data_IF_115024905071
#
_entry.id   IF_115024905071
#
_cell.length_a   1.000
_cell.length_b   1.000
_cell.length_c   1.000
_cell.angle_alpha   90.00
_cell.angle_beta   90.00
_cell.angle_gamma   90.00
#
_symmetry.space_group_name_H-M   'P 1'
#
loop_
_entity.id
_entity.type
_entity.pdbx_description
1 polymer ?
#
# COMPACT_ATOMS: atom_id res chain seq x y z
N UNK A 1 -10.63 -0.30 8.09
CA UNK A 1 -9.24 -0.62 7.13
C UNK A 1 -8.92 0.78 6.35
N UNK A 2 -7.75 1.18 6.55
CA UNK A 2 -6.98 2.03 6.36
C UNK A 2 -6.95 2.91 4.59
N UNK A 3 -7.39 1.55 3.89
CA UNK A 3 -7.80 1.83 2.02
C UNK A 3 -9.19 2.34 2.13
N UNK A 4 -10.00 1.81 3.27
CA UNK A 4 -11.85 2.50 2.85
C UNK A 4 -11.63 3.97 3.22
N UNK A 5 -10.72 4.35 4.77
CA UNK A 5 -10.91 5.70 5.12
C UNK A 5 -10.45 6.87 4.31
N UNK A 6 -8.46 6.20 3.65
CA UNK A 6 -7.50 7.26 3.37
C UNK A 6 -8.53 7.53 1.47
N UNK A 7 -8.33 6.11 1.29
CA UNK A 7 -7.92 5.62 -0.18
C UNK A 7 -9.59 6.45 -1.05
N UNK A 8 -10.49 5.25 -0.60
CA UNK A 8 -11.74 5.02 -1.13
C UNK A 8 -12.97 5.77 -0.61
N UNK A 9 -12.79 6.56 0.22
CA UNK A 9 -13.91 7.34 1.40
C UNK A 9 -14.57 7.83 0.54
N UNK A 10 -14.77 8.71 -0.93
CA UNK A 10 -15.34 9.66 -1.65
C UNK A 10 -15.38 8.51 -2.49
N UNK A 11 -15.39 7.46 -2.99
CA UNK A 11 -15.34 6.59 -4.37
C UNK A 11 -16.51 5.49 -4.70
N UNK A 12 -17.41 5.42 -3.64
CA UNK A 12 -18.69 4.69 -3.56
C UNK A 12 -19.84 5.35 -4.87
N UNK A 13 -19.57 6.53 -4.85
CA UNK A 13 -20.64 6.81 -5.72
C UNK A 13 -19.80 7.44 -7.42
N UNK A 14 -18.61 7.59 -7.18
CA UNK A 14 -18.10 8.05 -8.42
C UNK A 14 -16.75 7.33 -8.78
N UNK A 15 -15.76 8.13 -9.49
CA UNK A 15 -15.01 7.52 -10.26
C UNK A 15 -15.21 5.97 -11.05
N UNK A 16 -14.65 5.32 -11.02
CA UNK A 16 -14.47 3.96 -11.56
C UNK A 16 -15.29 2.77 -11.12
N UNK A 17 -15.70 3.19 -9.66
CA UNK A 17 -17.05 2.10 -9.36
C UNK A 17 -15.92 0.92 -8.88
N UNK A 18 -16.74 -0.55 -8.62
CA UNK A 18 -15.75 -1.72 -8.02
C UNK A 18 -14.90 -1.71 -9.03
N UNK A 19 -13.60 -2.48 -8.89
CA UNK A 19 -12.48 -2.65 -9.66
C UNK A 19 -12.59 -3.43 -10.87
N UNK A 20 -13.37 -4.74 -11.17
CA UNK A 20 -13.87 -5.55 -11.92
C UNK A 20 -15.26 -5.31 -12.67
N UNK A 21 -16.31 -4.33 -12.34
CA UNK A 21 -17.31 -4.23 -13.17
C UNK A 21 -17.89 -2.72 -12.79
N UNK A 22 -17.09 -1.85 -12.00
CA UNK A 22 -17.81 -0.59 -12.10
C UNK A 22 -19.18 -0.14 -11.37
N UNK A 23 -19.45 -0.57 -10.59
CA UNK A 23 -20.41 -0.74 -9.98
C UNK A 23 -20.28 0.53 -8.59
N UNK A 24 -21.06 1.26 -8.30
CA UNK A 24 -21.53 1.94 -7.05
C UNK A 24 -21.81 1.10 -5.86
N UNK A 25 -21.30 1.61 -4.64
CA UNK A 25 -22.01 1.23 -3.22
C UNK A 25 -21.88 2.30 -2.51
N UNK A 26 -22.66 1.58 -1.12
CA UNK A 26 -22.79 2.23 0.08
C UNK A 26 -21.92 1.84 1.06
N UNK A 27 -21.21 2.46 2.16
CA UNK A 27 -19.96 2.36 2.66
C UNK A 27 -21.59 1.62 4.44
N UNK A 28 -21.70 0.54 4.42
CA UNK A 28 -22.19 0.28 5.51
C UNK A 28 -21.59 -1.33 6.05
N UNK A 29 -21.89 -1.03 7.48
CA UNK A 29 -21.30 -2.09 8.34
C UNK A 29 -19.80 -2.25 8.61
N UNK A 30 -18.74 -3.33 8.92
CA UNK A 30 -17.24 -3.17 9.45
C UNK A 30 -16.59 -3.39 8.17
N UNK A 31 -16.94 -4.02 7.00
CA UNK A 31 -16.13 -5.07 6.20
C UNK A 31 -15.98 -4.03 4.65
N UNK A 32 -17.10 -3.34 4.29
CA UNK A 32 -16.69 -3.65 3.08
C UNK A 32 -18.13 -2.19 2.06
N UNK A 33 -19.23 -2.60 3.23
CA UNK A 33 -19.79 -1.71 2.02
C UNK A 33 -21.32 -2.84 1.21
N UNK A 34 -22.36 -1.81 1.11
CA UNK A 34 -23.25 -3.13 0.27
C UNK A 34 -23.39 -2.52 -1.53
N UNK A 35 -23.14 -3.36 -2.26
CA UNK A 35 -23.31 -3.27 -3.57
C UNK A 35 -24.78 -2.84 -4.04
N UNK A 36 -24.28 -1.48 -4.86
CA UNK A 36 -25.19 -1.32 -5.94
C UNK A 36 -25.51 -2.22 -7.29
N UNK A 37 -26.07 -3.29 -7.49
CA UNK A 37 -25.77 -3.73 -8.34
C UNK A 37 -26.59 -3.44 -9.66
N UNK A 38 -27.87 -2.78 -9.28
CA UNK A 38 -28.29 -1.96 -10.66
C UNK A 38 -27.49 -0.62 -11.42
N UNK A 39 -26.43 -0.31 -10.54
CA UNK A 39 -26.04 0.95 -11.24
C UNK A 39 -24.84 0.41 -12.40
N UNK A 40 -24.68 -0.89 -12.14
CA UNK A 40 -23.64 -1.16 -13.23
C UNK A 40 -24.49 -2.27 -14.28
N UNK A 41 -25.69 -2.80 -14.08
CA UNK A 41 -26.39 -3.50 -14.82
C UNK A 41 -26.09 -5.40 -14.28
N UNK A 42 -25.39 -5.37 -12.82
CA UNK A 42 -25.00 -6.12 -13.09
C UNK A 42 -25.97 -7.62 -12.75
N UNK A 43 -25.39 -8.81 -13.27
CA UNK A 43 -26.45 -9.92 -12.94
C UNK A 43 -25.65 -10.83 -11.95
N UNK A 44 -26.04 -11.54 -11.16
CA UNK A 44 -25.29 -12.72 -10.44
C UNK A 44 -25.54 -13.67 -11.07
N UNK A 45 -24.73 -14.31 -10.96
CA UNK A 45 -23.88 -15.61 -11.82
C UNK A 45 -24.77 -16.93 -10.71
N UNK A 46 -24.45 -16.77 -9.48
CA UNK A 46 -24.55 -18.11 -8.18
C UNK A 46 -24.78 -17.78 -6.78
N UNK A 47 -24.21 -16.81 -6.42
CA UNK A 47 -23.67 -16.11 -5.13
C UNK A 47 -24.61 -14.71 -4.63
N UNK A 48 -25.93 -15.18 -4.38
CA UNK A 48 -26.33 -13.61 -4.65
C UNK A 48 -26.19 -13.10 -2.91
N UNK A 49 -25.94 -13.55 -1.71
CA UNK A 49 -25.64 -12.91 -0.47
C UNK A 49 -23.65 -12.77 -0.77
N UNK A 50 -23.08 -12.90 -1.51
CA UNK A 50 -21.78 -12.58 -1.95
C UNK A 50 -21.53 -11.77 -2.78
N UNK A 51 -22.21 -11.52 -4.06
CA UNK A 51 -22.49 -10.31 -4.73
C UNK A 51 -23.29 -8.59 -3.86
N UNK A 52 -23.84 -9.08 -3.54
CA UNK A 52 -24.60 -7.68 -2.40
C UNK A 52 -23.88 -6.78 -1.58
N UNK A 53 -22.42 -7.68 -1.69
CA UNK A 53 -21.17 -7.20 -0.53
C UNK A 53 -19.74 -6.81 -1.00
N UNK A 54 -19.38 -5.59 -0.88
CA UNK A 54 -17.40 -5.38 -1.15
C UNK A 54 -16.74 -6.28 -0.49
N UNK A 55 -16.06 -7.30 -1.28
CA UNK A 55 -14.81 -8.07 -0.35
C UNK A 55 -13.44 -6.77 -1.13
N UNK A 56 -12.59 -7.09 -0.47
CA UNK A 56 -11.38 -6.10 -0.64
C UNK A 56 -10.52 -7.17 -1.22
N UNK A 57 -10.27 -6.97 -2.57
CA UNK A 57 -9.86 -7.81 -4.12
C UNK A 57 -7.92 -7.30 -3.49
N UNK A 58 -7.52 -8.56 -3.19
CA UNK A 58 -5.87 -8.56 -3.73
C UNK A 58 -5.54 -8.84 -4.86
N UNK A 59 -5.17 -7.81 -5.74
CA UNK A 59 -5.03 -7.35 -7.26
C UNK A 59 -4.16 -8.71 -7.87
N UNK A 60 -2.96 -8.48 -7.07
CA UNK A 60 -2.33 -9.87 -7.46
C UNK A 60 -2.44 -10.68 -5.99
N UNK A 61 -3.29 -12.13 -5.94
CA UNK A 61 -3.60 -13.06 -5.12
C UNK A 61 -2.42 -13.34 -3.90
N UNK A 62 -3.18 -12.97 -2.60
CA UNK A 62 -2.21 -13.60 -1.58
C UNK A 62 -1.90 -15.03 -1.75
N UNK A 63 -2.53 -16.00 -2.73
CA UNK A 63 -1.45 -17.12 -3.47
C UNK A 63 -0.39 -16.98 -3.90
N UNK A 64 -0.34 -15.76 -4.76
CA UNK A 64 1.06 -15.12 -5.84
C UNK A 64 2.15 -15.16 -4.87
N UNK A 65 1.94 -14.44 -4.15
CA UNK A 65 3.14 -14.13 -3.09
C UNK A 65 2.98 -14.80 -1.64
N UNK A 66 2.83 -15.48 -1.51
CA UNK A 66 2.25 -16.54 -0.61
C UNK A 66 2.74 -17.58 -0.99
N UNK A 67 2.36 -18.70 -1.78
CA UNK A 67 2.05 -20.33 -1.46
C UNK A 67 3.72 -20.84 -1.61
N UNK A 68 4.78 -20.24 -1.90
CA UNK A 68 5.68 -20.53 -1.97
C UNK A 68 7.06 -21.03 -0.60
N UNK A 69 6.19 -19.46 0.25
CA UNK A 69 7.18 -19.48 1.42
C UNK A 69 7.09 -20.71 2.49
N UNK A 70 7.83 -20.96 3.42
CA UNK A 70 7.35 -21.94 4.47
C UNK A 70 6.38 -21.35 5.35
N UNK A 71 5.89 -20.45 5.89
CA UNK A 71 4.89 -20.10 6.23
C UNK A 71 3.79 -20.63 5.91
N UNK A 72 3.67 -20.49 4.75
CA UNK A 72 2.48 -21.61 3.85
C UNK A 72 2.10 -22.71 3.74
N UNK A 73 2.90 -23.67 3.73
CA UNK A 73 3.54 -24.87 3.83
C UNK A 73 3.12 -25.20 5.24
N UNK A 74 3.33 -24.84 6.38
CA UNK A 74 3.47 -24.96 7.26
C UNK A 74 1.99 -24.79 8.01
N UNK A 75 1.03 -24.14 7.07
CA UNK A 75 0.05 -23.34 7.50
C UNK A 75 -1.21 -22.98 6.72
N UNK A 76 -0.84 -22.62 6.04
CA UNK A 76 -1.39 -21.74 4.98
C UNK A 76 -0.83 -20.13 4.92
N UNK A 77 -2.19 -19.17 4.29
CA UNK A 77 -2.59 -18.05 4.48
C UNK A 77 -2.45 -17.51 5.93
N UNK A 78 -3.05 -18.44 6.80
CA UNK A 78 -3.49 -17.72 8.28
C UNK A 78 -1.90 -17.92 8.50
N UNK A 79 -1.41 -18.94 8.50
CA UNK A 79 0.00 -19.07 9.50
C UNK A 79 1.31 -17.78 8.63
N UNK A 80 1.14 -17.44 7.84
CA UNK A 80 2.31 -16.47 6.82
C UNK A 80 1.58 -15.07 7.81
N UNK A 81 0.22 -15.00 7.70
CA UNK A 81 -0.34 -14.02 8.04
C UNK A 81 0.38 -13.77 9.81
N UNK A 82 0.34 -14.56 10.68
CA UNK A 82 0.94 -14.49 12.13
C UNK A 82 2.45 -15.04 12.16
N UNK A 83 3.10 -15.09 10.87
CA UNK A 83 4.86 -15.39 10.93
C UNK A 83 5.51 -15.15 9.76
N UNK A 84 5.25 -14.26 9.77
CA UNK A 84 6.11 -13.88 7.93
C UNK A 84 5.93 -12.44 7.66
N UNK A 85 6.57 -11.43 8.30
CA UNK A 85 6.59 -10.27 8.80
C UNK A 85 6.39 -9.11 6.74
N UNK A 86 7.39 -10.44 5.86
CA UNK A 86 7.34 -9.72 4.43
C UNK A 86 5.75 -9.91 3.93
N UNK A 87 5.51 -11.41 4.17
CA UNK A 87 3.79 -11.62 3.54
C UNK A 87 3.27 -10.85 4.21
N UNK A 88 3.21 -10.45 5.87
CA UNK A 88 2.02 -9.39 6.62
C UNK A 88 2.30 -7.89 5.65
N UNK A 89 3.40 -7.55 5.17
CA UNK A 89 3.63 -6.31 4.43
C UNK A 89 2.92 -6.29 2.65
N UNK A 90 3.02 -7.47 2.04
CA UNK A 90 2.67 -7.75 1.27
C UNK A 90 0.99 -8.15 0.95
N UNK A 91 0.59 -9.02 1.85
CA UNK A 91 -1.00 -8.58 1.95
C UNK A 91 -1.69 -7.11 2.45
N UNK A 92 -0.69 -6.20 3.54
CA UNK A 92 -1.50 -4.96 4.04
C UNK A 92 -0.97 -4.02 2.93
N UNK A 93 -0.02 -4.11 1.48
CA UNK A 93 0.01 -2.72 0.79
C UNK A 93 -1.04 -2.59 0.11
N UNK A 94 -2.15 -1.75 0.00
CA UNK A 94 -2.65 -0.49 -0.08
C UNK A 94 -2.68 -0.55 -1.58
N UNK A 95 -1.45 -0.51 -2.41
CA UNK A 95 -1.42 -0.46 -3.56
C UNK A 95 -2.18 -1.81 -4.44
N UNK A 96 -2.15 -2.74 -3.88
CA UNK A 96 -2.72 -4.13 -4.20
C UNK A 96 -3.80 -4.13 -3.75
N UNK A 97 -4.58 -3.14 -3.21
CA UNK A 97 -5.99 -3.74 -2.71
C UNK A 97 -7.07 -2.75 -2.65
N UNK A 98 -7.96 -3.17 -3.83
CA UNK A 98 -9.38 -2.58 -4.15
C UNK A 98 -10.85 -3.10 -3.87
N UNK A 99 -11.93 -2.48 -4.23
CA UNK A 99 -13.57 -2.75 -3.59
C UNK A 99 -13.61 -4.13 -5.14
N UNK A 100 -13.81 -4.87 -4.87
CA UNK A 100 -14.48 -5.62 -5.72
C UNK A 100 -15.84 -6.09 -5.50
N UNK A 101 -16.83 -6.55 -6.20
CA UNK A 101 -18.13 -7.57 -5.61
C UNK A 101 -17.78 -8.48 -5.37
N UNK A 102 -17.90 -8.82 -4.06
CA UNK A 102 -17.35 -10.22 -3.23
C UNK A 102 -17.86 -11.44 -4.50
N UNK A 103 -19.13 -11.55 -4.96
CA UNK A 103 -19.27 -12.98 -5.71
C UNK A 103 -18.00 -13.03 -6.96
N UNK A 104 -17.36 -11.58 -7.82
CA UNK A 104 -16.75 -11.71 -8.54
C UNK A 104 -14.99 -12.33 -8.09
N UNK A 105 -14.87 -11.45 -6.72
CA UNK A 105 -13.40 -11.28 -6.06
C UNK A 105 -13.29 -13.00 -5.73
N UNK A 106 -14.34 -13.73 -5.88
CA UNK A 106 -14.36 -15.22 -5.22
C UNK A 106 -14.20 -16.20 -6.51
N UNK A 107 -14.95 -15.83 -7.69
CA UNK A 107 -14.88 -16.64 -8.72
C UNK A 107 -14.05 -16.37 -9.52
N UNK A 108 -13.04 -14.94 -9.13
CA UNK A 108 -11.22 -14.42 -9.63
C UNK A 108 -10.52 -15.34 -8.97
N UNK A 109 -11.10 -16.21 -7.49
CA UNK A 109 -9.81 -16.85 -7.04
C UNK A 109 -8.67 -16.41 -6.68
N UNK A 110 -8.08 -16.75 -7.06
CA UNK A 110 -6.10 -16.90 -7.77
C UNK A 110 -5.87 -17.22 -8.74
N UNK A 111 -7.26 -17.44 -9.87
CA UNK A 111 -6.43 -16.88 -12.02
C UNK A 111 -6.04 -16.55 -11.85
N UNK A 112 -5.13 -16.79 -12.90
CA UNK A 112 -4.37 -15.57 -13.85
C UNK A 112 -5.36 -14.87 -14.52
N UNK A 113 -4.48 -13.49 -14.11
CA UNK A 113 -5.47 -12.44 -15.57
C UNK A 113 -4.77 -13.13 -17.02
N UNK A 114 -5.78 -13.08 -18.28
CA UNK A 114 -5.13 -13.21 -19.50
C UNK A 114 -6.70 -12.94 -20.44
N UNK A 115 -6.54 -12.60 -21.46
CA UNK A 115 -7.40 -12.69 -22.36
C UNK A 115 -8.16 -13.85 -22.65
N UNK A 116 -9.26 -13.65 -22.62
CA UNK A 116 -10.29 -15.00 -22.96
C UNK A 116 -10.46 -14.86 -24.27
N UNK A 117 -10.93 -16.11 -24.42
CA UNK A 117 -11.36 -16.50 -25.97
C UNK A 117 -12.74 -15.67 -26.43
N UNK A 118 -13.14 -14.71 -27.44
CA UNK A 118 -14.52 -14.25 -27.72
C UNK A 118 -15.64 -15.02 -27.63
N UNK A 119 -15.26 -16.71 -27.71
CA UNK A 119 -16.72 -17.33 -27.12
C UNK A 119 -16.55 -17.79 -25.87
N UNK A 120 -15.66 -16.86 -24.84
CA UNK A 120 -16.00 -17.11 -23.47
C UNK A 120 -17.32 -16.13 -22.73
N UNK A 121 -18.19 -16.29 -22.27
CA UNK A 121 -19.67 -15.57 -22.11
C UNK A 121 -19.19 -14.80 -20.97
N UNK A 122 -20.17 -13.70 -21.41
CA UNK A 122 -20.33 -12.81 -19.81
C UNK A 122 -20.81 -13.54 -18.81
N UNK A 123 -20.77 -13.76 -17.34
CA UNK A 123 -21.68 -14.82 -16.57
C UNK A 123 -21.88 -13.48 -15.60
N UNK A 124 -21.68 -12.23 -15.88
CA UNK A 124 -22.25 -11.03 -14.66
C UNK A 124 -23.47 -9.81 -15.36
N UNK A 125 -24.33 -10.04 -16.48
CA UNK A 125 -25.01 -8.98 -17.13
C UNK A 125 -24.16 -8.41 -17.79
N UNK A 126 -24.21 -6.96 -17.30
CA UNK A 126 -23.36 -5.98 -18.03
C UNK A 126 -22.30 -5.69 -17.71
N UNK A 127 -21.78 -6.42 -16.70
CA UNK A 127 -20.35 -6.27 -16.28
C UNK A 127 -19.41 -7.11 -17.49
N UNK A 128 -18.47 -6.30 -17.89
CA UNK A 128 -17.69 -6.87 -19.31
C UNK A 128 -16.30 -7.91 -18.55
N UNK A 129 -16.55 -8.17 -17.32
CA UNK A 129 -15.11 -9.26 -16.73
C UNK A 129 -15.51 -10.28 -17.42
N UNK A 130 -14.90 -11.21 -17.29
CA UNK A 130 -14.92 -12.87 -17.78
C UNK A 130 -14.16 -13.54 -16.95
N UNK A 131 -14.74 -14.40 -16.63
CA UNK A 131 -14.14 -15.87 -15.87
C UNK A 131 -14.43 -17.19 -16.62
N UNK A 132 -12.82 -18.00 -16.78
CA UNK A 132 -12.79 -19.41 -17.35
C UNK A 132 -12.14 -20.58 -16.43
N UNK A 133 -13.33 -21.07 -15.39
CA UNK A 133 -12.86 -21.44 -14.64
C UNK A 133 -12.13 -22.89 -14.46
N UNK A 134 -12.13 -23.70 -15.95
CA UNK A 134 -11.92 -24.81 -16.73
C UNK A 134 -10.49 -24.36 -16.96
N UNK A 135 -9.84 -23.35 -17.46
CA UNK A 135 -8.61 -22.41 -17.89
C UNK A 135 -8.16 -22.10 -16.55
N UNK A 136 -8.61 -21.76 -15.12
CA UNK A 136 -8.30 -20.98 -14.11
C UNK A 136 -7.67 -19.23 -14.37
N UNK A 137 -8.75 -18.13 -15.82
CA UNK A 137 -7.96 -17.50 -16.02
C UNK A 137 -9.54 -16.47 -15.99
N UNK A 138 -8.93 -15.45 -15.58
CA UNK A 138 -10.31 -14.11 -15.47
C UNK A 138 -9.04 -13.07 -16.32
N UNK A 139 -10.37 -12.49 -17.00
CA UNK A 139 -10.34 -11.42 -17.99
C UNK A 139 -10.87 -10.20 -17.14
N UNK A 140 -10.14 -8.89 -16.58
CA UNK A 140 -11.17 -8.02 -16.45
C UNK A 140 -11.42 -7.04 -17.19
N UNK A 141 -12.79 -6.42 -17.24
CA UNK A 141 -13.11 -5.40 -17.77
C UNK A 141 -12.03 -4.13 -18.18
N UNK A 142 -11.93 -3.76 -19.71
CA UNK A 142 -10.81 -2.84 -19.94
C UNK A 142 -10.46 -2.03 -19.08
N UNK A 143 -11.75 -1.29 -18.91
CA UNK A 143 -10.73 -0.43 -17.89
C UNK A 143 -10.36 -0.70 -16.68
N UNK A 144 -9.89 -1.99 -16.33
CA UNK A 144 -9.59 -2.33 -15.04
C UNK A 144 -8.48 -2.46 -15.78
N UNK A 145 -7.99 -3.20 -16.83
CA UNK A 145 -6.56 -3.73 -17.25
C UNK A 145 -5.09 -3.24 -17.27
N UNK A 146 -5.73 -1.80 -17.26
CA UNK A 146 -4.51 -1.14 -17.18
C UNK A 146 -3.86 -0.52 -15.68
N UNK A 147 -4.80 -0.48 -14.61
CA UNK A 147 -4.14 -0.74 -13.31
C UNK A 147 -3.58 -1.92 -12.71
N UNK A 148 -4.69 -3.07 -13.11
CA UNK A 148 -4.10 -4.59 -12.89
C UNK A 148 -2.22 -4.33 -13.38
N UNK A 149 -2.27 -4.15 -14.65
CA UNK A 149 -0.96 -4.37 -14.84
C UNK A 149 0.20 -3.60 -14.58
N UNK A 150 -0.11 -2.23 -13.85
CA UNK A 150 0.78 -1.70 -13.33
C UNK A 150 0.91 -2.21 -11.37
N UNK A 151 -0.23 -2.78 -11.03
CA UNK A 151 -0.18 -3.36 -9.68
C UNK A 151 0.71 -4.39 -10.08
N UNK A 152 0.66 -5.48 -10.85
CA UNK A 152 1.30 -6.21 -10.86
C UNK A 152 2.88 -6.38 -10.99
N UNK A 153 2.95 -5.19 -11.64
CA UNK A 153 4.87 -4.73 -11.85
C UNK A 153 5.07 -4.37 -11.22
N UNK A 154 4.34 -3.30 -10.11
CA UNK A 154 4.69 -3.02 -8.51
C UNK A 154 4.86 -3.96 -7.59
N UNK A 155 4.19 -4.91 -7.78
CA UNK A 155 3.84 -5.78 -6.59
C UNK A 155 5.01 -6.76 -6.94
N UNK A 156 5.58 -7.38 -8.12
CA UNK A 156 6.43 -7.74 -8.18
C UNK A 156 7.70 -7.51 -8.39
N UNK A 157 7.86 -5.91 -8.76
CA UNK A 157 9.55 -5.32 -8.48
C UNK A 157 9.40 -5.15 -7.13
N UNK A 158 8.65 -4.53 -6.22
CA UNK A 158 8.73 -4.26 -4.59
C UNK A 158 9.09 -5.34 -4.27
N UNK A 159 8.36 -6.39 -4.19
CA UNK A 159 8.42 -8.10 -3.20
C UNK A 159 9.47 -8.94 -4.02
N UNK A 160 10.36 -8.60 -5.08
CA UNK A 160 10.77 -9.49 -5.76
C UNK A 160 10.43 -10.49 -5.98
N UNK A 161 8.92 -10.74 -6.58
CA UNK A 161 8.30 -12.11 -7.42
C UNK A 161 8.44 -12.07 -8.45
N UNK A 162 8.69 -13.20 -8.85
CA UNK A 162 8.72 -13.92 -10.47
C UNK A 162 7.24 -13.85 -11.12
N UNK A 163 7.72 -13.56 -12.63
CA UNK A 163 6.49 -13.43 -13.14
C UNK A 163 7.20 -13.72 -14.70
N UNK A 164 6.19 -15.01 -15.71
CA UNK A 164 6.01 -15.67 -16.57
C UNK A 164 6.22 -15.24 -17.66
N UNK A 165 7.51 -15.21 -18.97
CA UNK A 165 6.93 -14.22 -19.79
C UNK A 165 6.07 -13.66 -20.29
N UNK A 166 5.05 -15.02 -20.81
CA UNK A 166 3.72 -14.73 -21.03
C UNK A 166 3.17 -13.94 -20.02
N UNK A 167 2.78 -13.64 -18.82
CA UNK A 167 2.00 -12.85 -17.97
C UNK A 167 2.44 -11.86 -17.80
N UNK A 168 4.17 -11.27 -18.37
CA UNK A 168 4.44 -9.85 -18.57
C UNK A 168 4.02 -9.15 -19.87
N UNK A 169 4.44 -10.29 -20.87
CA UNK A 169 3.93 -9.62 -22.52
C UNK A 169 2.74 -8.91 -22.20
N UNK A 170 1.53 -9.73 -21.56
CA UNK A 170 0.14 -9.81 -21.21
C UNK A 170 -0.26 -8.01 -20.90
N UNK A 171 0.39 -8.07 -19.61
CA UNK A 171 0.53 -6.89 -18.63
C UNK A 171 0.76 -5.64 -19.43
N UNK A 172 2.10 -6.04 -19.97
CA UNK A 172 3.19 -5.28 -21.13
C UNK A 172 2.00 -4.36 -22.27
N UNK A 173 1.31 -5.26 -22.78
CA UNK A 173 0.33 -4.63 -24.05
C UNK A 173 -1.14 -4.09 -23.34
N UNK A 174 -1.17 -4.41 -22.01
CA UNK A 174 -2.59 -3.93 -21.41
C UNK A 174 -2.34 -2.57 -20.54
N UNK A 175 -0.65 -2.08 -19.66
CA UNK A 175 -0.44 -1.25 -19.29
C UNK A 175 -0.18 -0.14 -20.31
N UNK A 176 0.41 -0.64 -22.30
CA UNK A 176 0.59 0.46 -22.91
C UNK A 176 -1.25 0.89 -23.51
N UNK A 177 -1.65 -0.22 -23.73
CA UNK A 177 -3.43 0.34 -23.98
C UNK A 177 -3.98 1.11 -23.04
N UNK A 178 -3.58 0.31 -21.92
CA UNK A 178 -5.00 1.64 -21.17
C UNK A 178 -3.60 2.18 -20.16
N UNK A 179 -3.98 3.65 -20.54
CA UNK A 179 -2.76 4.21 -19.46
C UNK A 179 -3.57 4.74 -18.23
N UNK A 180 -2.51 5.15 -17.11
CA UNK A 180 -3.25 5.78 -15.59
C UNK A 180 -4.35 6.78 -16.13
N UNK A 181 -5.20 6.46 -15.33
CA UNK A 181 -6.94 7.45 -15.30
C UNK A 181 -6.39 8.13 -14.01
N UNK A 182 -7.40 9.35 -14.14
CA UNK A 182 -7.20 10.15 -13.39
C UNK A 182 -7.54 9.99 -11.80
N UNK A 183 -8.83 8.99 -12.33
CA UNK A 183 -8.77 8.42 -10.70
C UNK A 183 -7.33 7.40 -10.08
N UNK A 184 -7.22 6.54 -11.24
CA UNK A 184 -5.82 5.74 -10.57
C UNK A 184 -4.69 6.50 -10.09
N UNK A 185 -4.17 7.45 -10.66
CA UNK A 185 -3.41 8.59 -9.99
C UNK A 185 -3.75 9.59 -8.50
N UNK A 186 -4.94 9.59 -9.02
CA UNK A 186 -5.75 10.43 -7.67
C UNK A 186 -5.61 8.83 -6.08
N UNK A 187 -5.65 7.60 -6.37
CA UNK A 187 -5.61 6.61 -5.97
C UNK A 187 -4.22 6.31 -5.40
N UNK A 188 -3.70 6.54 -6.10
CA UNK A 188 -1.64 6.36 -5.75
C UNK A 188 -0.94 7.42 -5.00
N UNK A 189 -1.77 8.84 -5.15
CA UNK A 189 -1.17 9.55 -4.35
C UNK A 189 -1.63 9.67 -2.91
N UNK A 190 -2.98 8.68 -2.70
CA UNK A 190 -3.79 8.85 -1.62
C UNK A 190 -3.00 7.77 -0.45
N UNK A 191 -2.43 6.86 -1.81
CA UNK A 191 -1.89 5.32 -0.86
C UNK A 191 -0.20 5.90 -0.25
N UNK A 192 0.22 7.03 -1.24
CA UNK A 192 1.66 7.57 -1.02
C UNK A 192 1.80 7.95 0.00
N UNK A 193 0.60 9.24 0.74
CA UNK A 193 0.21 9.93 1.80
C UNK A 193 0.21 9.00 3.10
N UNK A 194 -0.16 7.50 3.10
CA UNK A 194 -0.25 6.75 4.03
C UNK A 194 0.86 5.41 4.16
N UNK A 195 1.50 5.07 2.72
CA UNK A 195 2.68 4.34 3.12
C UNK A 195 4.30 4.44 2.55
N UNK A 196 3.80 6.07 2.59
CA UNK A 196 5.17 6.77 2.52
C UNK A 196 5.60 6.55 1.07
N UNK A 197 5.51 5.91 -0.22
CA UNK A 197 6.07 5.74 -1.12
C UNK A 197 4.73 5.27 -2.22
N UNK A 198 5.34 5.78 -3.55
CA UNK A 198 4.26 5.65 -4.99
C UNK A 198 4.21 4.30 -5.63
N UNK A 199 3.80 4.17 -6.63
CA UNK A 199 3.40 3.22 -7.24
C UNK A 199 4.47 3.97 -8.54
N UNK A 200 5.44 3.60 -8.86
CA UNK A 200 6.05 4.34 -9.52
C UNK A 200 6.03 3.98 -11.48
N UNK A 201 4.54 2.63 -11.48
CA UNK A 201 4.58 2.65 -12.69
C UNK A 201 3.37 3.04 -12.66
N UNK A 202 2.48 3.95 -11.97
CA UNK A 202 1.60 4.98 -12.00
C UNK A 202 2.46 6.26 -12.38
N UNK A 203 3.32 6.54 -11.30
CA UNK A 203 3.52 7.71 -11.71
C UNK A 203 4.73 8.16 -13.15
N UNK A 204 5.11 6.81 -13.92
CA UNK A 204 5.85 7.18 -15.10
C UNK A 204 7.29 6.61 -14.74
N UNK A 205 7.95 6.52 -13.35
CA UNK A 205 9.39 6.61 -12.49
C UNK A 205 9.38 5.22 -13.35
N UNK A 206 8.66 4.29 -13.41
CA UNK A 206 9.14 2.81 -13.77
C UNK A 206 8.56 2.73 -14.88
N UNK A 207 8.78 2.04 -15.98
CA UNK A 207 8.20 1.16 -17.12
C UNK A 207 8.96 -0.39 -17.01
N UNK A 208 7.91 -1.58 -17.07
CA UNK A 208 8.39 -2.83 -17.72
C UNK A 208 8.46 -2.94 -18.85
N UNK A 209 9.49 -3.67 -18.65
CA UNK A 209 9.96 -4.55 -19.97
C UNK A 209 10.67 -6.00 -19.78
N UNK A 210 10.78 -6.91 -20.33
CA UNK A 210 11.56 -8.45 -20.76
C UNK A 210 12.82 -7.98 -19.81
N UNK A 211 13.21 -8.91 -19.27
CA UNK A 211 14.31 -8.97 -18.07
C UNK A 211 14.05 -7.95 -17.21
N UNK A 212 12.89 -6.96 -16.96
CA UNK A 212 13.10 -6.07 -15.41
C UNK A 212 13.86 -6.59 -14.59
N UNK A 213 14.57 -5.88 -13.86
CA UNK A 213 15.56 -6.12 -12.71
C UNK A 213 14.38 -5.87 -11.57
N UNK A 214 13.99 -6.68 -10.78
CA UNK A 214 13.04 -5.96 -9.69
C UNK A 214 13.81 -5.30 -8.38
N UNK A 215 13.61 -4.39 -8.19
CA UNK A 215 14.01 -3.70 -6.66
C UNK A 215 14.08 -3.91 -5.63
N UNK A 216 13.70 -4.88 -5.15
CA UNK A 216 13.24 -5.41 -3.69
C UNK A 216 13.11 -4.73 -2.99
N UNK A 217 13.14 -4.10 -3.06
CA UNK A 217 12.79 -2.70 -1.53
C UNK A 217 11.86 -3.09 -0.72
N UNK A 218 10.85 -3.36 -1.25
CA UNK A 218 10.07 -4.33 0.13
C UNK A 218 9.65 -5.64 0.67
N UNK A 219 11.11 -6.29 0.15
CA UNK A 219 11.67 -7.63 0.56
C UNK A 219 13.03 -7.31 2.05
N UNK A 220 13.70 -6.23 1.10
CA UNK A 220 15.21 -5.45 1.56
C UNK A 220 14.56 -5.66 3.15
N UNK A 221 14.22 -6.16 4.17
CA UNK A 221 14.27 -5.76 5.53
C UNK A 221 15.89 -5.73 6.10
N UNK A 222 16.42 -4.39 5.39
CA UNK A 222 16.96 -3.18 5.91
C UNK A 222 16.30 -3.33 7.55
N UNK A 223 17.01 -3.50 8.76
CA UNK A 223 16.28 -3.72 9.69
C UNK A 223 15.67 -2.10 10.05
N UNK A 224 13.79 -2.43 10.37
CA UNK A 224 13.24 -1.82 10.67
C UNK A 224 13.51 -1.74 11.96
N UNK A 225 14.90 -0.82 12.79
CA UNK A 225 14.63 -0.25 13.80
C UNK A 225 12.85 -0.20 14.20
N UNK A 226 12.20 -0.51 14.77
CA UNK A 226 11.09 -0.42 15.75
C UNK A 226 10.49 0.71 15.04
N UNK A 227 9.19 1.00 13.99
CA UNK A 227 9.03 2.60 13.73
C UNK A 227 10.26 3.86 14.41
N UNK A 228 10.89 4.68 13.61
CA UNK A 228 12.08 5.61 13.70
C UNK A 228 13.23 4.83 14.25
N UNK A 229 14.04 5.42 13.27
CA UNK A 229 15.62 5.16 12.78
C UNK A 229 15.55 6.05 11.08
N UNK A 230 15.71 7.08 10.60
CA UNK A 230 16.31 7.11 9.60
C UNK A 230 17.72 6.86 9.54
N UNK A 231 18.03 6.28 8.89
CA UNK A 231 19.58 6.14 7.82
C UNK A 231 19.54 6.77 7.29
N UNK A 232 20.96 7.54 6.93
CA UNK A 232 21.59 8.62 5.93
C UNK A 232 21.80 7.98 4.74
N UNK A 233 21.58 8.77 3.99
CA UNK A 233 21.92 8.90 2.35
C UNK A 233 22.82 10.36 2.52
N UNK A 234 24.09 9.50 2.45
CA UNK A 234 25.35 10.84 2.47
C UNK A 234 25.35 11.17 1.13
N UNK A 235 24.08 12.40 0.85
CA UNK A 235 24.98 13.55 -0.30
C UNK A 235 25.20 14.40 -0.03
N UNK A 236 26.50 15.75 -0.49
CA UNK A 236 26.66 16.43 0.81
C UNK A 236 26.18 17.49 -0.09
N UNK A 237 25.59 19.06 0.97
CA UNK A 237 25.16 20.44 1.30
C UNK A 237 23.60 20.18 1.65
N UNK A 238 23.50 20.99 2.72
CA UNK A 238 23.81 21.57 2.82
C UNK A 238 23.78 22.36 4.71
N UNK A 239 23.87 22.90 5.58
CA UNK A 239 24.05 23.73 6.81
C UNK A 239 22.71 24.03 6.98
N UNK A 240 22.26 23.17 7.98
CA UNK A 240 21.17 23.85 9.24
C UNK A 240 21.69 23.74 10.80
N UNK A 241 22.57 24.34 11.82
CA UNK A 241 22.51 24.50 13.18
C UNK A 241 21.16 24.16 13.75
N UNK A 242 20.96 22.46 13.93
CA UNK A 242 20.02 22.11 14.69
C UNK A 242 21.07 22.88 16.90
N UNK A 243 20.41 23.06 17.63
CA UNK A 243 20.79 23.95 18.78
C UNK A 243 20.45 22.98 19.76
N UNK A 244 20.95 21.87 20.21
CA UNK A 244 20.70 21.03 21.23
C UNK A 244 20.32 21.77 22.61
N UNK A 245 19.61 20.80 23.61
CA UNK A 245 19.32 21.37 25.05
C UNK A 245 19.41 20.54 25.97
N UNK A 246 20.19 21.15 26.94
CA UNK A 246 20.65 19.89 27.76
C UNK A 246 19.93 20.77 29.20
N UNK A 247 19.43 19.46 30.00
CA UNK A 247 18.63 20.57 31.32
C UNK A 247 18.90 19.34 32.27
N UNK A 248 19.59 19.91 33.24
CA UNK A 248 19.87 19.38 34.36
C UNK A 248 19.22 18.68 35.75
N UNK A 249 18.40 17.91 35.93
CA UNK A 249 17.81 17.00 36.43
C UNK A 249 17.90 17.38 37.94
N UNK A 250 19.06 17.98 38.72
CA UNK A 250 18.89 18.43 40.34
C UNK A 250 18.48 19.64 40.44
N UNK A 251 19.17 20.83 39.28
CA UNK A 251 18.38 22.43 39.13
C UNK A 251 17.30 22.32 38.78
N UNK A 252 17.02 21.76 37.69
CA UNK A 252 15.50 21.80 37.01
C UNK A 252 15.81 23.22 35.89
N UNK A 253 17.08 23.52 35.36
CA UNK A 253 17.06 23.96 34.79
C UNK A 253 18.56 23.65 33.36
N UNK A 254 17.70 24.28 31.95
CA UNK A 254 18.37 24.07 31.05
C UNK A 254 18.95 25.20 30.34
N UNK A 255 19.63 24.55 29.42
CA UNK A 255 21.48 25.12 28.59
C UNK A 255 21.12 24.77 27.34
N UNK A 256 21.54 25.68 26.26
CA UNK A 256 21.61 25.81 24.80
C UNK A 256 22.46 24.85 24.49
N UNK A 257 23.16 24.40 23.55
CA UNK A 257 24.43 23.82 22.80
C UNK A 257 25.32 24.93 22.72
N UNK A 258 25.31 26.11 22.92
CA UNK A 258 26.11 27.33 22.40
C UNK A 258 26.31 28.00 23.93
N UNK A 259 25.60 27.64 25.23
CA UNK A 259 26.08 27.89 26.20
C UNK A 259 26.63 27.32 27.30
N UNK A 260 28.14 28.25 28.21
CA UNK A 260 29.17 27.41 28.42
C UNK A 260 28.78 26.44 29.57
N UNK A 261 27.45 26.52 30.25
CA UNK A 261 27.78 25.93 31.02
C UNK A 261 26.92 24.18 30.55
N UNK A 262 26.64 23.93 29.17
CA UNK A 262 25.79 23.06 28.43
C UNK A 262 26.69 21.42 28.68
N UNK A 263 28.09 22.08 28.76
CA UNK A 263 29.12 20.89 28.86
C UNK A 263 29.43 20.28 30.38
N UNK A 264 29.34 21.48 31.01
CA UNK A 264 29.14 21.18 32.73
C UNK A 264 28.62 20.24 33.02
N UNK A 265 27.61 20.12 32.83
CA UNK A 265 26.52 19.02 33.34
C UNK A 265 26.61 17.49 33.29
N UNK A 266 27.14 16.84 34.27
CA UNK A 266 27.38 15.45 33.99
C UNK A 266 26.32 14.56 33.79
N UNK A 267 26.74 13.68 32.76
CA UNK A 267 25.90 13.22 32.03
C UNK A 267 24.42 11.84 33.05
N UNK A 268 25.26 11.61 33.63
CA UNK A 268 23.91 10.92 34.94
C UNK A 268 23.30 11.90 35.84
N UNK A 269 23.28 13.28 35.88
CA UNK A 269 22.14 14.38 35.75
C UNK A 269 21.75 15.09 34.71
N UNK A 270 21.66 14.14 33.64
CA UNK A 270 21.34 15.35 32.02
C UNK A 270 20.21 15.00 31.83
N UNK A 271 19.12 15.58 31.19
CA UNK A 271 18.55 15.34 30.23
C UNK A 271 18.37 16.34 29.00
N UNK A 272 18.29 15.38 27.70
CA UNK A 272 18.65 16.10 26.39
C UNK A 272 17.25 16.27 25.80
N UNK A 273 16.53 17.79 25.17
CA UNK A 273 15.39 18.02 25.37
C UNK A 273 15.56 18.61 23.70
N UNK A 274 14.91 17.44 22.92
CA UNK A 274 14.65 18.00 21.47
C UNK A 274 14.51 19.85 20.85
N UNK A 275 13.30 20.41 21.89
CA UNK A 275 13.00 21.70 21.82
C UNK A 275 12.75 22.16 23.10
N UNK A 276 12.85 23.58 23.39
CA UNK A 276 12.98 24.44 24.52
C UNK A 276 11.32 24.19 25.36
N UNK A 277 10.15 23.91 24.24
CA UNK A 277 8.60 23.54 24.85
C UNK A 277 8.83 22.10 25.23
N UNK A 278 9.63 20.98 24.81
CA UNK A 278 9.50 19.90 25.70
C UNK A 278 10.41 20.48 27.36
N UNK A 279 11.41 20.73 27.27
CA UNK A 279 11.81 21.35 28.40
C UNK A 279 11.57 21.84 29.45
N UNK A 280 10.18 23.28 28.64
CA UNK A 280 9.53 23.65 30.29
C UNK A 280 8.13 22.64 30.33
N UNK A 281 7.70 21.75 29.36
CA UNK A 281 6.86 21.14 29.92
C UNK A 281 7.26 20.11 30.64
N UNK A 282 8.91 19.53 30.76
CA UNK A 282 9.27 18.99 31.52
C UNK A 282 9.60 19.63 33.10
N UNK A 283 9.17 20.60 33.42
CA UNK A 283 9.63 21.38 33.92
C UNK A 283 10.64 21.98 34.39
N UNK A 284 11.65 22.21 33.44
CA UNK A 284 12.73 23.05 33.41
C UNK A 284 12.64 24.44 32.86
N UNK A 285 13.43 25.20 33.62
CA UNK A 285 13.44 26.94 32.90
C UNK A 285 14.72 26.71 32.37
N UNK A 286 14.89 28.16 31.78
CA UNK A 286 16.75 28.62 31.45
C UNK A 286 17.25 28.92 32.55
N UNK A 287 18.55 28.73 32.42
CA UNK A 287 19.01 29.05 32.87
C UNK A 287 19.87 30.58 32.81
N UNK A 288 19.98 30.96 33.97
CA UNK A 288 20.01 32.26 33.90
C UNK A 288 21.23 32.96 33.13
N UNK A 289 22.16 32.26 32.86
CA UNK A 289 23.52 32.63 32.39
C UNK A 289 23.71 31.82 31.27
N UNK A 290 22.61 31.06 30.56
CA UNK A 290 22.25 30.90 29.08
C UNK A 290 21.13 31.91 28.12
N UNK A 291 21.31 32.55 27.56
CA UNK A 291 20.71 33.43 26.71
C UNK A 291 20.13 33.01 25.41
N UNK A 292 18.54 32.71 25.06
CA UNK A 292 18.57 32.53 23.86
C UNK A 292 19.44 32.91 22.71
N UNK A 293 19.20 32.79 21.39
CA UNK A 293 19.87 33.13 20.56
C UNK A 293 18.82 33.76 19.61
#
# INVERSE_FOLDING_TARGET
>A
MLSKTQVYADQNHQGEGTIYCGCQWEWVGKSGGKVDLASCGYQVRKQQNRAERIEWEHIVPAWVFGHQRQCWQKGGRKNCVSSDPIFGRMEADMHNLAPSIGEVNGDRSNFSFGQLSTNTPYPYGMCRSRVDFKQKVFEPRDEAKGQVARVYFYMHDRYNLSMSRQQQQLLMAWDNKYPPTSWEIKRDNRIAKVMGHHNPFVTGEKKWNLNHKNSAEGVNISPVSPLNQPQVIEDKSIVSDAVEIKGNRNSKKYHFSHCASFNTIADKNAVIFTDEQSAKAAGFELAGNCKIR
#
